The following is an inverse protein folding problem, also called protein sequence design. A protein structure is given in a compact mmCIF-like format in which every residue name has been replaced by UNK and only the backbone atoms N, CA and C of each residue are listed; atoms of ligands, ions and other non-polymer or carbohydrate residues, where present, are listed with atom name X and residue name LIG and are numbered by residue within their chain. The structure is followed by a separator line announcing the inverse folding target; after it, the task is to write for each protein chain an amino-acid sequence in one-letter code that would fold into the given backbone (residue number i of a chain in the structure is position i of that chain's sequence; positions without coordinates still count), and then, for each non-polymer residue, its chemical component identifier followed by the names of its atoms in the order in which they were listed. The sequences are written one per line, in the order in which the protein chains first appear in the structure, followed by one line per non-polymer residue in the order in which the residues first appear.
data_IF_045052385509
#
_entry.id   IF_045052385509
#
_cell.length_a   1.000
_cell.length_b   1.000
_cell.length_c   1.000
_cell.angle_alpha   90.00
_cell.angle_beta   90.00
_cell.angle_gamma   90.00
#
_symmetry.space_group_name_H-M   'P 1'
#
loop_
_entity.id
_entity.type
_entity.pdbx_description
1 polymer ?
#
# COMPACT_ATOMS: atom_id res chain seq x y z
N UNK A 1 -34.37 -44.58 0.45
CA UNK A 1 -33.42 -43.52 1.54
C UNK A 1 -32.96 -42.48 0.98
N UNK A 2 -33.80 -40.63 1.74
CA UNK A 2 -33.27 -39.69 1.51
C UNK A 2 -31.97 -39.22 2.55
N UNK A 3 -31.30 -38.37 1.90
CA UNK A 3 -30.83 -37.00 2.72
C UNK A 3 -29.61 -37.04 1.73
N UNK A 4 -29.48 -35.56 1.57
CA UNK A 4 -29.89 -34.37 1.51
C UNK A 4 -29.41 -33.66 0.80
N UNK A 5 -29.86 -32.68 -0.02
CA UNK A 5 -29.58 -31.08 0.15
C UNK A 5 -28.87 -30.49 0.76
N UNK A 6 -27.45 -29.68 0.47
CA UNK A 6 -27.33 -28.62 1.45
C UNK A 6 -26.67 -27.42 0.44
N UNK A 7 -27.40 -27.09 -0.31
CA UNK A 7 -27.32 -26.17 -1.08
C UNK A 7 -28.56 -25.13 -0.26
N UNK A 8 -28.29 -23.94 1.23
CA UNK A 8 -28.92 -23.17 1.76
C UNK A 8 -27.61 -22.04 1.65
N UNK A 9 -27.03 -21.29 0.51
CA UNK A 9 -28.18 -19.92 1.38
C UNK A 9 -27.18 -18.98 1.74
N UNK A 10 -26.67 -17.97 1.17
CA UNK A 10 -27.18 -16.67 1.62
C UNK A 10 -27.28 -15.20 0.43
N UNK A 11 -27.67 -14.98 0.48
CA UNK A 11 -28.18 -13.42 -0.27
C UNK A 11 -27.36 -12.62 0.18
N UNK A 12 -26.91 -11.34 -0.64
CA UNK A 12 -26.98 -10.41 -0.41
C UNK A 12 -26.88 -9.41 -1.99
N UNK A 13 -28.19 -8.28 -1.51
CA UNK A 13 -28.09 -8.01 -2.98
C UNK A 13 -27.34 -6.34 -2.44
N UNK A 14 -26.47 -6.21 -3.47
CA UNK A 14 -26.02 -5.05 -4.13
C UNK A 14 -25.80 -4.97 -5.58
N UNK A 15 -26.69 -4.24 -6.25
CA UNK A 15 -26.42 -3.80 -7.83
C UNK A 15 -24.90 -3.32 -7.91
N UNK A 16 -24.44 -4.26 -8.08
CA UNK A 16 -23.03 -4.17 -8.46
C UNK A 16 -22.90 -4.31 -10.10
N UNK A 17 -22.51 -3.82 -11.16
CA UNK A 17 -21.69 -3.98 -12.42
C UNK A 17 -21.28 -5.63 -11.93
N UNK A 18 -21.28 -6.33 -12.87
CA UNK A 18 -20.54 -8.26 -12.79
C UNK A 18 -19.28 -7.81 -12.66
N UNK A 19 -19.23 -7.68 -11.10
CA UNK A 19 -17.16 -7.95 -10.48
C UNK A 19 -16.59 -8.92 -11.33
N UNK A 20 -15.72 -8.97 -12.37
CA UNK A 20 -15.11 -9.69 -12.61
C UNK A 20 -14.10 -10.55 -12.31
N UNK A 21 -13.92 -11.55 -11.66
CA UNK A 21 -13.06 -12.38 -11.07
C UNK A 21 -11.64 -11.78 -11.31
N UNK A 22 -10.90 -12.18 -10.47
CA UNK A 22 -9.28 -11.85 -10.88
C UNK A 22 -9.16 -12.69 -12.16
N UNK A 23 -9.08 -13.94 -12.01
CA UNK A 23 -8.48 -14.96 -13.31
C UNK A 23 -9.41 -14.59 -14.74
N UNK A 24 -10.75 -14.11 -14.35
CA UNK A 24 -11.60 -13.76 -15.73
C UNK A 24 -10.65 -12.46 -16.07
N UNK A 25 -10.28 -11.70 -15.52
CA UNK A 25 -9.94 -9.90 -15.70
C UNK A 25 -8.44 -10.20 -16.34
N UNK A 26 -7.79 -11.12 -15.69
CA UNK A 26 -6.22 -11.61 -16.45
C UNK A 26 -6.45 -12.24 -17.60
N UNK A 27 -7.89 -12.74 -17.91
CA UNK A 27 -7.78 -13.65 -19.29
C UNK A 27 -8.10 -12.48 -20.30
N UNK A 28 -8.98 -11.49 -19.65
CA UNK A 28 -9.11 -10.44 -20.50
C UNK A 28 -8.34 -9.44 -21.05
N UNK A 29 -7.48 -9.55 -20.17
CA UNK A 29 -5.92 -8.68 -20.48
C UNK A 29 -4.93 -9.11 -21.20
N UNK A 30 -4.81 -10.62 -21.16
CA UNK A 30 -4.05 -11.38 -22.15
C UNK A 30 -4.65 -11.37 -23.60
N UNK A 31 -6.12 -11.87 -24.03
CA UNK A 31 -6.64 -11.65 -25.04
C UNK A 31 -6.38 -9.98 -25.60
N UNK A 32 -6.72 -9.22 -24.87
CA UNK A 32 -6.58 -7.75 -25.45
C UNK A 32 -4.84 -7.31 -26.12
N UNK A 33 -4.07 -8.24 -25.48
CA UNK A 33 -2.77 -7.87 -25.57
C UNK A 33 -2.32 -8.86 -26.91
N UNK A 34 -3.32 -10.26 -27.61
CA UNK A 34 -2.58 -11.01 -27.91
C UNK A 34 -3.19 -10.18 -29.24
N UNK A 35 -4.67 -9.50 -29.10
CA UNK A 35 -4.99 -8.57 -30.23
C UNK A 35 -4.48 -7.42 -30.55
N UNK A 36 -3.73 -6.77 -29.67
CA UNK A 36 -2.70 -5.33 -30.13
C UNK A 36 -1.46 -5.97 -31.06
N UNK A 37 -1.15 -7.08 -30.81
CA UNK A 37 0.45 -7.83 -31.05
C UNK A 37 0.16 -8.63 -32.25
N UNK A 38 -1.34 -8.82 -32.57
CA UNK A 38 -1.59 -9.56 -34.09
C UNK A 38 -1.27 -8.65 -35.21
N UNK A 39 -1.05 -7.26 -34.53
CA UNK A 39 -1.47 -5.97 -35.62
C UNK A 39 -2.43 -5.73 -36.97
N UNK A 40 -3.22 -6.58 -36.64
CA UNK A 40 -4.55 -6.76 -37.85
C UNK A 40 -5.54 -5.79 -37.67
N UNK A 41 -5.34 -4.96 -36.04
CA UNK A 41 -6.41 -3.73 -35.18
C UNK A 41 -5.67 -2.46 -36.39
N UNK A 42 -6.74 -1.53 -36.60
CA UNK A 42 -6.84 -0.26 -36.82
C UNK A 42 -6.15 0.63 -36.30
N UNK A 43 -6.01 1.68 -36.17
CA UNK A 43 -5.22 2.87 -35.08
C UNK A 43 -6.29 3.00 -34.11
N UNK A 44 -7.35 3.35 -34.43
CA UNK A 44 -8.63 3.37 -33.33
C UNK A 44 -9.09 2.19 -33.06
N UNK A 45 -9.06 0.92 -33.28
CA UNK A 45 -9.45 -0.10 -32.75
C UNK A 45 -8.36 -0.48 -31.07
N UNK A 46 -6.95 -0.48 -32.05
CA UNK A 46 -5.66 -0.72 -31.26
C UNK A 46 -5.96 0.36 -30.03
N UNK A 47 -6.59 1.89 -29.96
CA UNK A 47 -6.76 2.70 -29.02
C UNK A 47 -7.61 2.13 -27.59
N UNK A 48 -8.67 1.55 -28.71
CA UNK A 48 -10.14 1.28 -27.78
C UNK A 48 -9.45 0.19 -26.82
N UNK A 49 -8.90 -0.71 -27.45
CA UNK A 49 -8.18 -2.41 -26.92
C UNK A 49 -7.52 -1.51 -25.93
N UNK A 50 -6.37 -0.48 -26.06
CA UNK A 50 -5.96 0.02 -25.25
C UNK A 50 -5.99 0.39 -24.02
N UNK A 51 -7.22 1.18 -24.05
CA UNK A 51 -8.17 0.85 -22.79
C UNK A 51 -9.04 0.77 -21.77
N UNK A 52 -9.80 -0.59 -22.55
CA UNK A 52 -9.95 -1.56 -22.17
C UNK A 52 -8.67 -2.44 -21.50
N UNK A 53 -7.71 -2.49 -22.06
CA UNK A 53 -6.77 -3.00 -21.08
C UNK A 53 -6.25 -2.37 -20.00
N UNK A 54 -5.92 -1.11 -19.84
CA UNK A 54 -5.89 -0.27 -18.82
C UNK A 54 -7.17 -0.38 -17.81
N UNK A 55 -8.18 -0.64 -18.15
CA UNK A 55 -8.77 -0.69 -17.17
C UNK A 55 -9.34 -1.93 -16.76
N UNK A 56 -9.10 -2.91 -17.24
CA UNK A 56 -8.92 -4.17 -17.10
C UNK A 56 -7.41 -4.42 -15.50
N UNK A 57 -6.94 -3.61 -15.87
CA UNK A 57 -5.34 -4.16 -14.85
C UNK A 57 -5.28 -2.99 -13.58
N UNK A 58 -6.19 -2.02 -14.03
CA UNK A 58 -6.61 -1.50 -12.84
C UNK A 58 -8.02 -1.94 -11.98
N UNK A 59 -8.71 -2.65 -12.20
CA UNK A 59 -9.30 -3.80 -11.58
C UNK A 59 -8.63 -5.36 -10.76
N UNK A 60 -7.70 -5.58 -12.02
CA UNK A 60 -6.76 -6.56 -11.33
C UNK A 60 -5.59 -5.94 -9.91
N UNK A 61 -5.35 -4.67 -9.97
CA UNK A 61 -4.88 -3.65 -9.03
C UNK A 61 -6.28 -3.95 -7.68
N UNK A 62 -7.16 -3.72 -8.02
CA UNK A 62 -7.58 -3.51 -7.14
C UNK A 62 -8.11 -4.84 -6.43
N UNK A 63 -8.22 -6.13 -7.00
CA UNK A 63 -8.57 -7.26 -6.57
C UNK A 63 -7.54 -8.00 -5.56
N UNK A 64 -6.28 -7.38 -5.95
CA UNK A 64 -5.21 -7.90 -5.25
C UNK A 64 -4.70 -6.85 -4.08
N UNK A 65 -4.83 -5.79 -4.41
CA UNK A 65 -5.05 -4.46 -2.70
C UNK A 65 -5.93 -5.08 -1.59
N UNK A 66 -7.32 -5.60 -2.35
CA UNK A 66 -8.48 -6.38 -1.55
C UNK A 66 -8.03 -7.49 -0.60
N UNK A 67 -7.28 -8.58 -1.69
CA UNK A 67 -6.88 -9.78 -1.26
C UNK A 67 -5.66 -9.19 -0.22
N UNK A 68 -4.90 -8.24 -0.53
CA UNK A 68 -3.65 -8.12 0.70
C UNK A 68 -4.30 -7.79 1.79
N UNK A 69 -4.91 -6.72 2.35
CA UNK A 69 -5.69 -6.28 2.96
C UNK A 69 -6.60 -7.71 3.82
N UNK A 70 -7.07 -8.02 3.20
CA UNK A 70 -7.56 -9.21 4.27
C UNK A 70 -6.55 -10.29 4.65
N UNK A 71 -5.21 -10.90 3.75
CA UNK A 71 -3.95 -11.51 4.61
C UNK A 71 -3.83 -10.98 5.86
N UNK A 72 -3.46 -9.62 5.44
CA UNK A 72 -2.80 -8.70 6.67
C UNK A 72 -3.13 -8.77 7.63
N UNK A 73 -5.03 -8.05 7.68
CA UNK A 73 -5.94 -8.42 8.97
C UNK A 73 -5.95 -10.07 9.76
N UNK A 74 -5.79 -10.75 8.61
CA UNK A 74 -5.55 -12.85 9.17
C UNK A 74 -4.21 -13.10 9.77
N UNK A 75 -3.20 -12.39 9.30
CA UNK A 75 -2.06 -13.56 9.26
C UNK A 75 -1.71 -12.03 10.73
N UNK A 76 -2.06 -10.94 10.83
CA UNK A 76 -1.21 -10.02 11.82
C UNK A 76 -0.18 -9.82 11.76
N UNK A 77 0.29 -9.62 10.11
CA UNK A 77 1.29 -8.89 9.74
C UNK A 77 1.10 -8.21 8.55
N UNK A 78 1.83 -7.01 8.70
CA UNK A 78 1.66 -5.55 7.35
C UNK A 78 2.32 -6.35 6.41
N UNK A 79 1.94 -5.24 5.16
CA UNK A 79 2.38 -5.84 3.80
C UNK A 79 3.85 -6.11 3.61
N UNK A 80 4.26 -5.61 4.57
CA UNK A 80 6.31 -5.05 4.36
C UNK A 80 6.55 -6.44 5.59
N UNK A 81 5.33 -7.55 6.02
CA UNK A 81 6.04 -8.27 6.43
C UNK A 81 6.10 -8.65 8.59
N UNK A 82 6.02 -6.92 8.73
CA UNK A 82 6.65 -6.68 10.13
C UNK A 82 4.94 -6.95 11.21
N UNK A 83 4.92 -7.45 12.53
CA UNK A 83 3.66 -7.93 13.06
C UNK A 83 2.85 -6.64 13.29
N UNK A 84 1.53 -6.68 12.65
CA UNK A 84 0.78 -5.42 12.88
C UNK A 84 0.48 -5.64 14.91
N UNK A 85 1.22 -4.59 15.71
CA UNK A 85 0.86 -4.59 17.06
C UNK A 85 -0.24 -3.26 17.62
N UNK A 86 -1.35 -3.39 18.51
CA UNK A 86 -1.83 -2.84 19.39
C UNK A 86 -1.30 -2.01 20.25
N UNK A 87 -0.93 -0.77 20.66
CA UNK A 87 -0.80 -0.49 21.61
C UNK A 87 -1.12 -1.29 23.17
N UNK A 88 -0.11 -2.44 23.72
CA UNK A 88 -1.14 -2.35 25.10
C UNK A 88 -0.76 -1.63 26.21
N UNK A 89 -2.04 -0.67 26.36
CA UNK A 89 -2.16 0.43 27.21
C UNK A 89 -2.27 -0.66 28.78
N UNK A 90 -1.27 -1.39 29.00
CA UNK A 90 -1.26 -1.96 30.69
C UNK A 90 -0.58 -0.74 31.79
N UNK A 91 -1.47 -0.45 32.44
CA UNK A 91 -1.57 0.91 33.02
C UNK A 91 -0.18 0.89 34.03
N UNK A 92 1.41 1.01 34.27
CA UNK A 92 1.33 0.81 35.45
C UNK A 92 2.70 1.59 35.10
N UNK A 93 2.01 3.47 35.64
CA UNK A 93 3.26 4.31 36.15
C UNK A 93 4.12 4.07 37.14
N UNK A 94 5.14 3.01 36.62
CA UNK A 94 6.04 3.24 37.10
C UNK A 94 6.71 4.20 37.86
N UNK A 95 6.75 5.28 38.87
CA UNK A 95 6.77 6.31 39.52
C UNK A 95 8.57 6.20 39.07
N UNK A 96 9.41 6.90 38.27
CA UNK A 96 10.57 6.92 38.48
C UNK A 96 11.28 8.18 39.00
N UNK A 97 11.52 7.98 40.83
CA UNK A 97 12.02 9.24 41.51
C UNK A 97 12.89 10.40 40.88
N UNK A 98 13.10 11.33 41.11
CA UNK A 98 14.02 12.37 40.28
C UNK A 98 15.70 12.12 41.40
N UNK A 99 16.43 11.51 40.05
CA UNK A 99 17.64 11.90 41.15
C UNK A 99 18.73 13.15 40.50
N UNK A 100 18.68 14.04 41.39
CA UNK A 100 19.53 15.00 41.13
C UNK A 100 21.22 14.49 41.91
N UNK A 101 22.25 14.62 40.62
CA UNK A 101 23.71 14.81 41.10
C UNK A 101 24.06 14.86 39.49
N UNK A 102 24.91 15.65 39.69
CA UNK A 102 25.92 16.31 40.09
C UNK A 102 26.99 17.42 39.37
N UNK A 103 27.18 18.12 39.51
CA UNK A 103 27.88 19.15 39.36
C UNK A 103 29.85 18.66 38.83
N UNK A 104 30.03 19.00 37.51
CA UNK A 104 31.22 18.78 36.75
C UNK A 104 31.61 20.14 35.81
N UNK A 105 32.78 20.70 36.41
CA UNK A 105 33.25 21.82 35.92
C UNK A 105 34.44 21.50 34.61
N UNK A 106 34.36 21.84 33.64
CA UNK A 106 35.46 21.64 32.56
C UNK A 106 35.40 23.22 31.69
N UNK A 107 36.51 24.09 32.34
CA UNK A 107 37.29 25.15 31.87
C UNK A 107 38.21 24.77 30.80
N UNK A 108 38.23 25.76 29.84
CA UNK A 108 39.42 25.99 28.76
C UNK A 108 40.04 24.47 28.33
N UNK A 109 40.51 24.73 26.75
CA UNK A 109 41.48 26.11 26.19
C UNK A 109 41.28 25.62 24.86
N UNK A 110 41.19 26.52 23.97
CA UNK A 110 42.33 26.56 22.51
C UNK A 110 41.13 26.54 21.11
N UNK A 111 41.26 26.75 20.52
CA UNK A 111 41.99 28.18 20.10
C UNK A 111 41.55 28.68 18.18
N UNK A 112 41.35 29.48 18.18
CA UNK A 112 41.40 30.16 16.77
C UNK A 112 39.85 30.15 15.76
N UNK A 113 39.41 30.27 14.61
CA UNK A 113 39.94 31.59 13.75
C UNK A 113 38.89 32.10 13.47
N UNK A 114 38.89 33.43 13.35
CA UNK A 114 38.44 34.65 12.90
C UNK A 114 38.25 34.60 10.89
N UNK A 115 36.53 34.92 10.57
CA UNK A 115 36.66 36.06 9.83
C UNK A 115 35.57 36.54 9.02
N UNK A 116 34.88 37.60 9.02
CA UNK A 116 33.47 38.12 8.58
C UNK A 116 33.49 37.66 6.93
N UNK A 117 32.69 37.13 6.49
CA UNK A 117 32.08 38.75 5.58
C UNK A 117 30.63 38.44 4.85
N UNK A 118 30.29 39.37 5.12
CA UNK A 118 28.75 39.60 4.53
C UNK A 118 28.81 39.68 2.87
N UNK A 119 27.83 38.97 2.15
CA UNK A 119 27.61 39.30 0.88
C UNK A 119 26.19 39.30 0.29
N UNK A 120 25.81 39.82 0.24
CA UNK A 120 24.31 40.17 -0.05
C UNK A 120 24.17 40.56 -1.54
N UNK A 121 23.61 40.00 -2.40
CA UNK A 121 23.16 40.79 -3.85
C UNK A 121 23.64 39.52 -4.87
N UNK A 122 22.95 39.73 -6.16
CA UNK A 122 23.10 39.50 -7.02
C UNK A 122 22.66 37.94 -7.99
N UNK A 123 21.20 37.90 -8.63
CA UNK A 123 20.92 37.65 -9.52
C UNK A 123 21.39 36.17 -10.33
N UNK A 124 21.06 35.42 -10.65
CA UNK A 124 20.68 34.64 -12.07
C UNK A 124 19.29 34.10 -11.45
#
# INVERSE_FOLDING_TARGET
MAKKKSSTTDSDGNAESPEIDFEAAVGEVQKIVDNLESGDLGLSESLKQYELGIQRLNQCQGLLEAAERKVTLLSGFDADGNPVTEPFAGGEKVDAAPSKAGRRNAGASNRAAAKKTDTSGELF
#
